data_IF_138529480346
#
_entry.id   IF_138529480346
#
_cell.length_a   1.000
_cell.length_b   1.000
_cell.length_c   1.000
_cell.angle_alpha   90.00
_cell.angle_beta   90.00
_cell.angle_gamma   90.00
#
_symmetry.space_group_name_H-M   'P 1'
#
loop_
_entity.id
_entity.type
_entity.pdbx_description
1 polymer ?
#
# COMPACT_ATOMS: atom_id res chain seq x y z
N UNK A 1 5.59 -60.28 -9.81
CA UNK A 1 5.01 -58.89 -9.05
C UNK A 1 5.12 -57.46 -9.74
N UNK A 2 5.61 -57.53 -11.10
CA UNK A 2 6.00 -56.41 -12.10
C UNK A 2 4.39 -56.00 -12.30
N UNK A 3 3.16 -56.87 -12.52
CA UNK A 3 1.94 -56.06 -13.12
C UNK A 3 1.33 -55.44 -12.29
N UNK A 4 1.40 -55.65 -11.40
CA UNK A 4 0.70 -54.72 -9.75
C UNK A 4 1.54 -53.44 -9.42
N UNK A 5 2.54 -53.36 -9.68
CA UNK A 5 3.57 -51.78 -9.86
C UNK A 5 2.80 -51.21 -11.28
N UNK A 6 3.13 -51.71 -12.36
CA UNK A 6 2.35 -50.97 -13.52
C UNK A 6 0.95 -50.84 -13.47
N UNK A 7 -0.13 -51.32 -13.02
CA UNK A 7 -0.98 -50.73 -12.57
C UNK A 7 -1.02 -49.94 -11.97
N UNK A 8 -0.23 -49.96 -10.79
CA UNK A 8 -0.37 -48.35 -9.79
C UNK A 8 -0.06 -47.62 -10.75
N UNK A 9 1.43 -47.58 -10.99
CA UNK A 9 2.20 -46.31 -11.83
C UNK A 9 0.77 -45.58 -12.98
N UNK A 10 0.26 -46.69 -13.82
CA UNK A 10 -0.80 -46.15 -14.46
C UNK A 10 -1.65 -45.41 -13.55
N UNK A 11 -2.37 -46.04 -12.61
CA UNK A 11 -3.28 -45.14 -11.74
C UNK A 11 -2.79 -43.57 -11.02
N UNK A 12 -1.41 -43.68 -10.82
CA UNK A 12 -1.00 -42.50 -10.68
C UNK A 12 -0.87 -41.54 -11.56
N UNK A 13 -0.39 -42.55 -12.54
CA UNK A 13 -0.48 -41.05 -13.58
C UNK A 13 -1.59 -40.61 -14.10
N UNK A 14 -2.36 -41.30 -13.76
CA UNK A 14 -4.14 -40.50 -14.00
C UNK A 14 -4.60 -39.57 -12.93
N UNK A 15 -3.85 -39.86 -11.79
CA UNK A 15 -4.28 -38.77 -10.88
C UNK A 15 -3.05 -37.67 -10.36
N UNK A 16 -2.10 -37.99 -10.81
CA UNK A 16 -1.32 -36.54 -11.04
C UNK A 16 -1.91 -35.24 -11.58
N UNK A 17 -2.68 -35.68 -13.05
CA UNK A 17 -3.31 -34.06 -12.99
C UNK A 17 -4.65 -33.63 -12.38
N UNK A 18 -5.23 -34.32 -11.78
CA UNK A 18 -6.35 -34.31 -10.88
C UNK A 18 -5.82 -33.34 -9.56
N UNK A 19 -4.69 -34.76 -9.10
CA UNK A 19 -3.75 -33.82 -7.88
C UNK A 19 -3.46 -32.30 -7.69
N UNK A 20 -2.89 -31.94 -9.33
CA UNK A 20 -2.48 -30.54 -9.65
C UNK A 20 -3.89 -29.97 -9.56
N UNK A 21 -4.83 -29.98 -10.29
CA UNK A 21 -5.71 -29.71 -10.65
C UNK A 21 -6.19 -29.05 -9.34
N UNK A 22 -6.46 -29.93 -7.76
CA UNK A 22 -6.78 -29.60 -6.36
C UNK A 22 -5.67 -28.80 -5.58
N UNK A 23 -4.10 -29.07 -6.34
CA UNK A 23 -3.64 -28.02 -5.48
C UNK A 23 -3.67 -26.81 -5.50
N UNK A 24 -3.84 -26.40 -7.56
CA UNK A 24 -4.14 -25.27 -8.00
C UNK A 24 -5.31 -24.52 -7.21
N UNK A 25 -6.29 -25.23 -7.39
CA UNK A 25 -7.79 -24.82 -6.53
C UNK A 25 -7.59 -24.32 -4.87
N UNK A 26 -6.96 -25.04 -3.95
CA UNK A 26 -7.01 -25.04 -2.90
C UNK A 26 -5.84 -24.04 -2.79
N UNK A 27 -5.18 -23.53 -3.24
CA UNK A 27 -3.88 -22.56 -3.30
C UNK A 27 -4.97 -21.04 -3.87
N UNK A 28 -5.38 -21.34 -4.73
CA UNK A 28 -6.29 -19.92 -5.32
C UNK A 28 -7.47 -19.55 -3.96
N UNK A 29 -8.29 -20.86 -3.60
CA UNK A 29 -9.17 -20.69 -2.47
C UNK A 29 -8.50 -20.30 -1.27
N UNK A 30 -7.41 -20.39 -0.51
CA UNK A 30 -6.76 -19.77 0.51
C UNK A 30 -6.20 -18.23 0.10
N UNK A 31 -5.84 -17.95 -0.83
CA UNK A 31 -5.46 -16.71 -1.65
C UNK A 31 -6.76 -15.72 -1.26
N UNK A 32 -8.18 -15.77 -1.65
CA UNK A 32 -9.18 -15.69 -1.90
C UNK A 32 -9.71 -15.19 -0.46
N UNK A 33 -9.74 -16.32 0.01
CA UNK A 33 -10.24 -16.24 1.48
C UNK A 33 -9.11 -14.86 2.18
N UNK A 34 -8.01 -15.12 2.11
CA UNK A 34 -6.88 -14.13 2.82
C UNK A 34 -7.55 -12.61 2.05
N UNK A 35 -7.45 -12.46 0.63
CA UNK A 35 -7.85 -11.11 0.50
C UNK A 35 -9.31 -10.96 0.75
N UNK A 36 -10.26 -11.85 1.31
CA UNK A 36 -11.63 -10.99 1.96
C UNK A 36 -11.95 -11.11 3.46
N UNK A 37 -10.69 -11.63 3.83
CA UNK A 37 -10.85 -11.48 5.39
C UNK A 37 -9.46 -9.79 5.83
N UNK A 38 -8.96 -9.14 4.95
CA UNK A 38 -8.27 -7.91 4.67
C UNK A 38 -9.19 -6.72 4.52
N UNK A 39 -9.33 -6.09 4.87
CA UNK A 39 -9.83 -4.74 4.29
C UNK A 39 -9.00 -3.42 4.13
N UNK A 40 -9.45 -2.10 3.47
CA UNK A 40 -8.73 -0.92 3.50
C UNK A 40 -8.82 -0.10 4.85
N UNK A 41 -9.16 -0.83 6.23
CA UNK A 41 -8.65 -0.25 7.16
C UNK A 41 -7.09 -0.12 7.77
N UNK A 42 -6.93 0.54 8.29
CA UNK A 42 -5.50 0.87 8.63
C UNK A 42 -4.25 -0.30 8.93
N UNK A 43 -4.77 -0.67 9.76
CA UNK A 43 -4.16 -1.96 10.53
C UNK A 43 -4.13 -3.17 9.79
N UNK A 44 -5.03 -3.38 8.81
CA UNK A 44 -5.26 -4.75 8.05
C UNK A 44 -4.73 -4.14 6.76
N UNK A 45 -4.83 -3.19 5.83
CA UNK A 45 -3.60 -2.91 4.93
C UNK A 45 -2.62 -2.72 4.96
N UNK A 46 -1.85 -2.09 6.28
CA UNK A 46 -0.68 -2.38 6.62
C UNK A 46 0.07 -3.89 7.01
N UNK A 47 -0.32 -4.55 7.48
CA UNK A 47 -0.37 -6.35 7.64
C UNK A 47 -0.34 -6.75 6.67
N UNK A 48 -1.12 -6.20 5.38
CA UNK A 48 -1.20 -7.14 3.91
C UNK A 48 0.06 -6.99 3.63
N UNK A 49 0.40 -5.43 3.69
CA UNK A 49 1.46 -5.06 2.48
C UNK A 49 2.78 -5.43 3.36
N UNK A 50 2.95 -5.68 4.68
CA UNK A 50 4.02 -6.44 4.86
C UNK A 50 4.35 -7.60 4.60
N UNK A 51 2.86 -8.38 4.94
CA UNK A 51 3.31 -10.24 4.71
C UNK A 51 3.82 -10.41 3.31
N UNK A 52 3.35 -9.42 2.28
CA UNK A 52 3.36 -9.62 1.18
C UNK A 52 4.91 -9.15 0.56
N UNK A 53 5.73 -7.80 0.87
CA UNK A 53 6.29 -6.96 0.11
C UNK A 53 7.73 -7.17 1.47
N UNK A 54 7.13 -7.19 2.88
CA UNK A 54 8.42 -7.36 3.96
C UNK A 54 8.19 -8.16 4.82
N UNK A 55 8.06 -9.57 4.43
CA UNK A 55 7.88 -10.21 5.44
C UNK A 55 8.76 -10.68 6.98
N UNK A 56 9.60 -10.07 6.63
CA UNK A 56 10.53 -10.05 7.62
C UNK A 56 10.64 -8.97 8.65
N UNK A 57 11.07 -8.20 7.88
CA UNK A 57 11.38 -6.68 8.70
C UNK A 57 10.04 -5.86 9.16
N UNK A 58 9.55 -6.27 8.26
CA UNK A 58 7.77 -5.67 8.14
C UNK A 58 7.69 -3.94 9.14
N UNK A 59 8.56 -3.22 7.54
CA UNK A 59 8.99 -1.68 8.06
C UNK A 59 7.86 -0.69 7.33
N UNK A 60 6.35 -1.09 6.94
CA UNK A 60 5.92 -0.93 5.60
C UNK A 60 4.95 -0.27 6.84
N UNK A 61 4.32 1.15 6.73
CA UNK A 61 3.55 1.69 7.83
C UNK A 61 2.78 2.81 6.86
N UNK A 62 1.26 2.68 7.51
CA UNK A 62 1.00 4.03 7.26
C UNK A 62 0.32 5.30 8.16
N UNK A 63 1.08 6.32 7.57
CA UNK A 63 0.67 7.72 8.40
C UNK A 63 -0.49 8.84 7.51
N UNK A 64 -1.02 9.59 8.76
CA UNK A 64 -1.75 10.23 7.95
C UNK A 64 -1.56 11.43 6.98
N UNK A 65 -2.32 11.56 5.78
CA UNK A 65 -2.14 12.47 4.66
C UNK A 65 -2.19 13.80 4.29
N UNK A 66 -2.26 14.53 5.95
CA UNK A 66 -1.72 15.98 6.49
C UNK A 66 -1.06 15.80 6.99
N UNK A 67 -0.19 16.70 6.16
CA UNK A 67 1.42 17.10 6.89
C UNK A 67 1.38 18.71 7.88
N UNK A 68 0.87 19.29 7.11
CA UNK A 68 0.54 20.59 7.72
C UNK A 68 -0.97 20.87 7.43
N UNK A 69 -1.52 22.39 8.61
CA UNK A 69 -2.42 23.03 8.58
C UNK A 69 -1.98 24.30 7.67
N UNK A 70 -3.47 24.65 7.11
CA UNK A 70 -3.69 25.69 6.11
C UNK A 70 -3.63 26.86 7.02
N UNK A 71 -2.26 27.80 6.23
CA UNK A 71 -2.22 28.82 6.96
C UNK A 71 -3.02 30.09 6.26
N UNK A 72 -4.00 30.53 7.51
CA UNK A 72 -4.19 31.72 6.17
C UNK A 72 -3.48 32.79 6.29
N UNK A 73 -3.49 33.44 4.66
CA UNK A 73 -2.56 35.16 4.75
C UNK A 73 -4.03 36.04 4.98
N UNK A 74 -3.79 36.46 3.55
CA UNK A 74 -5.51 36.99 3.34
C UNK A 74 -6.07 37.52 2.14
N UNK A 75 -7.13 37.46 1.84
CA UNK A 75 -7.76 37.55 0.72
C UNK A 75 -7.79 38.89 -0.12
N UNK A 76 -7.48 38.97 -1.44
CA UNK A 76 -7.69 40.42 -2.16
C UNK A 76 -8.55 41.83 -1.59
N UNK A 77 -9.79 41.17 -1.59
CA UNK A 77 -10.44 42.40 -0.90
C UNK A 77 -10.27 42.70 0.82
N UNK A 78 -9.24 42.11 1.70
CA UNK A 78 -8.42 42.52 2.37
C UNK A 78 -7.91 43.85 2.47
N UNK A 79 -6.84 43.85 1.30
CA UNK A 79 -6.25 45.43 1.21
C UNK A 79 -5.12 45.07 2.36
N UNK A 80 -4.55 43.96 2.49
CA UNK A 80 -3.06 44.03 3.25
C UNK A 80 -2.43 43.58 2.79
N UNK A 81 -1.42 43.93 2.92
CA UNK A 81 0.17 43.11 2.13
C UNK A 81 1.11 42.93 4.04
N UNK A 82 1.63 41.52 3.64
CA UNK A 82 2.37 40.85 4.50
C UNK A 82 3.75 40.25 3.63
N UNK A 83 4.53 40.87 4.98
CA UNK A 83 6.11 40.11 4.31
C UNK A 83 6.36 39.06 5.10
N UNK A 84 6.96 38.09 4.00
CA UNK A 84 7.32 37.43 4.32
C UNK A 84 8.83 36.77 5.51
N UNK A 85 9.18 36.11 6.63
CA UNK A 85 10.27 36.30 6.86
C UNK A 85 11.26 35.16 6.02
N UNK A 86 12.67 35.32 6.59
CA UNK A 86 13.41 35.01 6.14
C UNK A 86 13.91 33.75 6.58
N UNK A 87 13.90 31.96 6.07
CA UNK A 87 14.13 30.93 6.76
C UNK A 87 14.93 31.06 8.07
N UNK A 88 15.94 32.19 8.61
CA UNK A 88 16.20 32.03 9.77
C UNK A 88 15.45 32.59 10.81
N UNK A 89 14.35 33.01 10.57
CA UNK A 89 13.62 34.00 11.96
C UNK A 89 12.70 32.87 12.18
N UNK A 90 12.02 32.85 13.27
CA UNK A 90 11.15 31.90 14.66
C UNK A 90 9.63 32.14 13.47
N UNK A 91 9.30 33.37 12.97
CA UNK A 91 8.07 33.84 12.37
C UNK A 91 8.02 33.34 10.96
N UNK A 92 8.45 32.52 10.44
CA UNK A 92 8.97 32.21 9.24
C UNK A 92 7.47 31.42 8.27
N UNK A 93 7.02 32.12 7.17
CA UNK A 93 5.69 31.21 6.84
C UNK A 93 6.22 30.73 5.84
N UNK A 94 6.42 28.94 5.73
CA UNK A 94 6.68 28.09 4.72
C UNK A 94 5.41 28.60 3.55
N UNK A 95 5.88 28.74 1.98
CA UNK A 95 4.90 28.48 1.48
C UNK A 95 4.52 27.05 0.77
N UNK A 96 3.32 26.47 1.06
CA UNK A 96 3.13 24.86 0.69
C UNK A 96 2.11 24.69 0.07
N UNK A 97 2.60 23.55 -1.13
CA UNK A 97 1.80 23.18 -2.44
C UNK A 97 0.20 22.83 -1.21
N UNK A 98 -0.86 22.75 -2.82
CA UNK A 98 -2.25 22.76 -2.28
C UNK A 98 -2.26 21.52 -1.79
N UNK A 99 -1.33 20.31 -2.35
CA UNK A 99 -1.24 18.79 -1.86
C UNK A 99 -0.60 18.80 -0.79
N UNK A 100 -0.33 19.71 0.14
CA UNK A 100 0.50 19.34 1.34
C UNK A 100 -0.62 20.11 2.10
N UNK A 101 -1.57 20.80 2.23
CA UNK A 101 -2.00 21.42 3.15
C UNK A 101 -3.47 21.05 2.88
N UNK A 102 -4.55 21.17 3.94
CA UNK A 102 -5.33 20.10 4.83
C UNK A 102 -6.64 20.20 3.85
N UNK A 103 -7.22 21.27 2.63
CA UNK A 103 -8.35 21.17 1.97
C UNK A 103 -8.08 20.34 0.68
N UNK A 104 -7.25 20.22 0.21
CA UNK A 104 -7.14 19.18 -1.30
C UNK A 104 -6.12 17.55 -0.76
N UNK A 105 -5.45 17.90 -0.11
CA UNK A 105 -4.72 16.64 0.45
C UNK A 105 -4.90 15.39 0.39
N UNK A 106 -3.65 14.30 0.57
CA UNK A 106 -3.29 12.81 0.28
C UNK A 106 -4.62 12.48 2.02
N UNK A 107 -5.33 11.53 1.18
CA UNK A 107 -6.36 10.66 2.75
C UNK A 107 -5.34 9.81 3.68
N UNK A 108 -4.10 9.18 3.14
CA UNK A 108 -3.18 8.55 3.85
C UNK A 108 -2.03 8.48 2.87
N UNK A 109 -0.69 8.37 3.56
CA UNK A 109 0.51 8.15 2.99
C UNK A 109 1.10 6.70 3.46
N UNK A 110 1.86 5.57 2.60
CA UNK A 110 2.44 4.87 2.83
C UNK A 110 3.61 5.08 2.88
N UNK A 111 4.27 4.70 3.75
CA UNK A 111 5.98 4.91 3.87
C UNK A 111 6.80 3.26 3.89
N UNK A 112 7.98 3.11 2.59
CA UNK A 112 8.26 1.76 2.42
C UNK A 112 9.62 2.42 2.38
N UNK A 113 10.55 1.15 2.64
CA UNK A 113 11.68 0.99 2.35
C UNK A 113 12.53 1.32 1.18
N UNK A 114 13.72 2.15 0.57
CA UNK A 114 13.59 2.35 -0.79
C UNK A 114 14.02 1.04 -1.13
N UNK A 115 14.87 -0.18 -0.74
CA UNK A 115 14.94 -1.07 -1.26
C UNK A 115 13.80 -1.94 -2.15
N UNK A 116 12.64 -1.58 -1.55
CA UNK A 116 11.36 -2.36 -1.89
C UNK A 116 10.43 -1.02 -2.61
N UNK A 117 10.48 -0.35 -2.68
CA UNK A 117 10.03 0.82 -3.15
C UNK A 117 10.70 1.05 -5.16
N UNK A 118 12.17 0.61 -5.03
CA UNK A 118 12.43 0.84 -6.33
C UNK A 118 12.37 -0.30 -7.15
N UNK A 119 11.80 -1.50 -6.31
CA UNK A 119 11.87 -2.54 -6.88
C UNK A 119 10.43 -2.97 -7.18
N UNK A 120 9.97 -2.90 -6.44
CA UNK A 120 7.72 -3.66 -6.26
C UNK A 120 7.26 -2.11 -6.49
N UNK A 121 7.29 -1.10 -6.91
CA UNK A 121 6.35 0.13 -6.79
C UNK A 121 4.75 -0.20 -7.51
N UNK A 122 4.93 -1.04 -8.66
CA UNK A 122 3.91 -1.10 -9.46
C UNK A 122 3.01 -2.03 -8.37
N UNK A 123 3.50 -3.16 -7.81
CA UNK A 123 2.95 -4.20 -6.82
C UNK A 123 2.72 -3.29 -5.68
N UNK A 124 3.01 -2.43 -5.22
CA UNK A 124 2.22 -1.78 -3.96
C UNK A 124 1.43 -0.95 -4.40
N UNK A 125 1.39 -0.23 -5.47
CA UNK A 125 0.00 0.28 -6.02
C UNK A 125 -1.49 -0.13 -6.43
N UNK A 126 -0.80 -1.38 -7.31
CA UNK A 126 -1.87 -2.50 -7.54
C UNK A 126 -2.66 -2.99 -5.99
N UNK A 127 -1.71 -3.32 -5.10
CA UNK A 127 -2.24 -3.94 -3.78
C UNK A 127 -2.97 -2.79 -2.92
N UNK A 128 -2.87 -1.82 -2.64
CA UNK A 128 -3.00 -0.49 -2.47
C UNK A 128 -4.45 -0.27 -3.16
N UNK A 129 -4.81 -0.49 -3.98
CA UNK A 129 -5.64 -0.17 -5.13
C UNK A 129 -6.84 -1.22 -5.62
N UNK A 130 -6.43 -2.09 -5.27
CA UNK A 130 -7.43 -3.39 -4.42
C UNK A 130 -8.10 -3.15 -3.00
N UNK A 131 -7.79 -2.81 -2.44
CA UNK A 131 -8.09 -2.61 -0.85
C UNK A 131 -8.32 -1.02 -0.43
N UNK A 132 -8.06 -0.40 -0.86
CA UNK A 132 -8.25 0.90 -0.57
C UNK A 132 -9.86 0.95 -1.00
N UNK A 133 -10.74 1.83 -0.19
CA UNK A 133 -12.14 2.32 -0.21
C UNK A 133 -12.09 3.69 -1.45
N UNK A 134 -13.10 3.58 -2.43
CA UNK A 134 -12.82 4.35 -3.61
C UNK A 134 -13.12 5.65 -3.13
N UNK A 135 -12.49 6.44 -3.99
CA UNK A 135 -12.46 7.68 -3.39
C UNK A 135 -10.84 8.16 -3.09
N UNK A 136 -10.44 7.75 -2.25
CA UNK A 136 -10.03 7.84 -1.28
C UNK A 136 -8.15 8.05 -1.84
N UNK A 137 -7.50 9.28 -1.76
CA UNK A 137 -6.65 9.50 -2.36
C UNK A 137 -4.98 9.03 -1.54
N UNK A 138 -3.91 8.89 -2.30
CA UNK A 138 -2.75 8.20 -1.48
C UNK A 138 -1.31 8.42 -2.02
N UNK A 139 -0.62 8.23 -1.00
CA UNK A 139 0.99 8.61 -1.97
C UNK A 139 1.79 7.53 -1.17
N UNK A 140 2.63 7.37 -2.09
CA UNK A 140 3.82 6.49 -1.63
C UNK A 140 5.50 6.91 -1.35
N UNK A 141 6.14 7.20 -0.25
CA UNK A 141 6.95 7.89 0.11
C UNK A 141 8.12 6.59 1.25
N UNK A 142 9.38 7.30 0.78
CA UNK A 142 10.62 6.36 0.76
C UNK A 142 11.02 6.70 2.34
N UNK A 143 10.82 6.24 3.13
CA UNK A 143 11.28 5.99 4.54
C UNK A 143 12.72 5.41 4.60
N UNK A 144 13.71 6.69 5.28
CA UNK A 144 14.99 6.08 5.24
C UNK A 144 15.92 5.29 6.63
#
# INVERSE_FOLDING_TARGET
MLRKSSTAALAQLLLKPLNSLYFKWHNWRIDNIYKLEHTGQVCSLEGSLNDKFDPVERRIYIGDGQFYETTYVFTEAEEQELWLETESEEETIWLRTESETADTGLDFIVYVPESIYNTQIYGLRAHIDFYRAGGKRYNIFIDE
#
